data_IF_315658516339
#
_entry.id   IF_315658516339
#
_cell.length_a   1.000
_cell.length_b   1.000
_cell.length_c   1.000
_cell.angle_alpha   90.00
_cell.angle_beta   90.00
_cell.angle_gamma   90.00
#
_symmetry.space_group_name_H-M   'P 1'
#
loop_
_entity.id
_entity.type
_entity.pdbx_description
1 polymer ?
#
# COMPACT_ATOMS: atom_id res chain seq x y z
N UNK A 1 -10.21 9.41 13.70
CA UNK A 1 -9.16 9.74 12.85
C UNK A 1 -9.16 11.38 12.95
N UNK A 2 -7.63 11.47 12.36
CA UNK A 2 -7.55 13.23 11.89
C UNK A 2 -6.69 12.96 10.92
N UNK A 3 -6.45 14.10 10.04
CA UNK A 3 -5.90 13.99 8.75
C UNK A 3 -6.32 12.58 7.60
N UNK A 4 -7.53 12.46 7.51
CA UNK A 4 -7.92 11.81 6.28
C UNK A 4 -7.75 12.30 4.83
N UNK A 5 -6.50 11.42 3.95
CA UNK A 5 -6.41 12.00 2.59
C UNK A 5 -6.49 10.60 2.00
N UNK A 6 -6.89 11.27 0.76
CA UNK A 6 -6.83 10.72 -0.83
C UNK A 6 -5.48 10.18 -1.77
N UNK A 7 -5.23 8.97 -1.58
CA UNK A 7 -3.97 8.55 -2.71
C UNK A 7 -4.95 7.86 -3.78
N UNK A 8 -4.40 8.22 -5.30
CA UNK A 8 -4.89 7.07 -6.09
C UNK A 8 -3.76 6.36 -6.97
N UNK A 9 -4.10 5.35 -6.71
CA UNK A 9 -3.13 3.96 -7.96
C UNK A 9 -3.39 3.57 -8.57
N UNK A 10 -2.55 5.04 -9.70
CA UNK A 10 -3.20 4.24 -11.48
C UNK A 10 -2.76 3.67 -11.98
N UNK A 11 -2.93 2.83 -12.90
CA UNK A 11 -2.98 1.66 -13.76
C UNK A 11 -2.60 1.91 -15.18
N UNK A 12 -0.97 1.33 -15.84
CA UNK A 12 -0.59 1.98 -16.49
C UNK A 12 -0.53 0.76 -17.53
N UNK A 13 -0.26 0.42 -18.79
CA UNK A 13 0.03 -0.21 -19.62
C UNK A 13 1.46 -0.20 -19.59
N UNK A 14 2.55 -1.16 -19.95
CA UNK A 14 4.09 -0.99 -19.76
C UNK A 14 4.74 0.23 -21.45
N UNK A 15 3.61 0.23 -21.80
CA UNK A 15 4.31 1.79 -22.77
C UNK A 15 3.69 2.96 -22.26
N UNK A 16 3.13 3.36 -21.22
CA UNK A 16 2.88 4.04 -20.14
C UNK A 16 0.96 4.98 -20.55
N UNK A 17 0.31 3.99 -21.36
CA UNK A 17 -0.78 4.35 -21.36
C UNK A 17 -1.59 4.06 -20.33
N UNK A 18 -2.90 4.76 -20.46
CA UNK A 18 -4.06 3.79 -19.20
C UNK A 18 -4.48 2.08 -19.58
N UNK A 19 -4.47 1.50 -18.83
CA UNK A 19 -5.07 -0.29 -19.12
C UNK A 19 -6.66 0.23 -19.37
N UNK A 20 -7.28 1.40 -19.23
CA UNK A 20 -8.52 1.99 -19.34
C UNK A 20 -8.90 3.40 -19.76
N UNK A 21 -9.86 4.02 -20.70
CA UNK A 21 -9.69 5.28 -20.66
C UNK A 21 -10.51 5.86 -19.51
N UNK A 22 -10.16 7.09 -18.98
CA UNK A 22 -10.31 7.49 -18.04
C UNK A 22 -11.56 7.79 -17.56
N UNK A 23 -12.43 8.40 -18.71
CA UNK A 23 -13.72 8.97 -18.83
C UNK A 23 -14.71 7.87 -19.20
N UNK A 24 -14.35 6.37 -18.92
CA UNK A 24 -15.03 5.03 -19.16
C UNK A 24 -15.90 5.47 -17.62
N UNK A 25 -17.58 4.92 -18.11
CA UNK A 25 -18.46 5.39 -17.01
C UNK A 25 -18.24 4.51 -16.44
N UNK A 26 -18.02 3.16 -16.39
CA UNK A 26 -18.05 1.73 -15.44
C UNK A 26 -16.86 1.69 -14.37
N UNK A 27 -15.60 1.43 -15.12
CA UNK A 27 -14.45 1.45 -14.52
C UNK A 27 -13.25 2.53 -14.93
N UNK A 28 -12.48 3.03 -13.69
CA UNK A 28 -11.93 3.78 -13.85
C UNK A 28 -10.44 2.85 -14.17
N UNK A 29 -8.67 3.53 -14.64
CA UNK A 29 -8.11 2.93 -14.70
C UNK A 29 -7.30 3.62 -13.16
N UNK A 30 -7.93 3.66 -12.35
CA UNK A 30 -7.40 3.76 -10.68
C UNK A 30 -8.09 3.24 -10.06
N UNK A 31 -7.32 2.83 -8.68
CA UNK A 31 -7.99 3.05 -7.54
C UNK A 31 -7.69 4.13 -6.31
N UNK A 32 -8.75 3.75 -4.88
CA UNK A 32 -8.30 5.48 -4.13
C UNK A 32 -7.97 4.23 -2.95
N UNK A 33 -6.92 5.09 -2.74
CA UNK A 33 -6.05 4.49 -1.20
C UNK A 33 -6.51 5.60 -0.46
N UNK A 34 -7.64 4.76 1.11
CA UNK A 34 -7.56 6.07 1.72
C UNK A 34 -6.76 5.83 3.04
N UNK A 35 -6.53 7.20 3.32
CA UNK A 35 -5.21 6.95 4.57
C UNK A 35 -5.69 7.62 5.36
N UNK A 36 -5.38 7.09 6.64
CA UNK A 36 -5.75 7.73 8.06
C UNK A 36 -4.68 8.07 9.10
N UNK A 37 -4.69 8.80 9.89
CA UNK A 37 -3.90 8.91 10.94
C UNK A 37 -4.58 8.60 12.32
N UNK A 38 -4.59 8.22 13.38
CA UNK A 38 -4.82 8.13 14.92
C UNK A 38 -4.13 8.99 15.91
N UNK A 39 -4.79 10.17 16.30
CA UNK A 39 -3.82 10.33 17.29
C UNK A 39 -4.02 9.40 18.64
N UNK A 40 -2.43 9.37 19.01
CA UNK A 40 -2.97 8.78 20.67
C UNK A 40 -3.57 9.55 21.79
N UNK A 41 -4.09 9.09 22.63
CA UNK A 41 -4.53 9.36 23.56
C UNK A 41 -3.96 10.39 24.71
N UNK A 42 -4.57 11.25 24.82
CA UNK A 42 -3.85 12.49 25.81
C UNK A 42 -3.67 11.76 27.27
N UNK A 43 -3.73 11.42 27.47
CA UNK A 43 -4.27 10.65 28.58
C UNK A 43 -3.35 9.72 29.50
N UNK A 44 -2.29 9.06 28.08
CA UNK A 44 -1.00 7.66 28.35
C UNK A 44 -0.75 9.10 27.52
N UNK A 45 1.15 9.30 28.42
CA UNK A 45 2.08 9.87 27.15
C UNK A 45 2.41 8.31 26.85
N UNK A 46 2.52 8.54 25.63
CA UNK A 46 3.07 7.90 24.59
C UNK A 46 3.89 8.55 24.80
N UNK A 47 5.45 7.80 24.68
CA UNK A 47 7.26 8.49 24.58
C UNK A 47 6.66 8.58 23.14
N UNK A 48 6.22 9.59 22.40
CA UNK A 48 6.64 10.35 21.38
C UNK A 48 7.14 11.37 21.84
N UNK A 49 8.66 11.21 22.04
CA UNK A 49 9.30 12.57 22.08
C UNK A 49 8.44 13.48 21.04
N UNK A 50 9.14 14.67 21.77
CA UNK A 50 8.35 16.06 20.73
C UNK A 50 9.56 15.98 19.57
N UNK A 51 10.44 15.12 19.31
CA UNK A 51 11.15 14.96 18.17
C UNK A 51 10.66 14.17 17.28
N UNK A 52 9.74 13.43 17.48
CA UNK A 52 8.99 12.40 16.14
C UNK A 52 7.80 13.24 15.74
N UNK A 53 8.21 14.16 14.42
CA UNK A 53 8.12 14.85 13.90
C UNK A 53 7.43 14.10 12.46
N UNK A 54 6.69 13.10 12.28
CA UNK A 54 6.13 12.55 10.92
C UNK A 54 5.43 13.75 9.98
N UNK A 55 6.44 13.30 8.55
CA UNK A 55 6.00 14.34 7.65
C UNK A 55 4.06 13.84 7.28
N UNK A 56 3.42 14.93 7.26
CA UNK A 56 2.55 15.20 6.67
C UNK A 56 2.37 14.32 5.77
N UNK A 57 1.11 13.31 5.44
CA UNK A 57 0.62 12.67 4.77
C UNK A 57 0.03 13.53 3.67
N UNK A 58 0.75 13.52 2.66
CA UNK A 58 0.14 14.70 1.25
C UNK A 58 -1.44 14.05 0.82
N UNK A 59 -2.06 14.99 0.53
CA UNK A 59 -3.31 14.59 -0.13
C UNK A 59 -3.32 14.37 -1.74
N UNK A 60 -3.83 13.70 -2.35
CA UNK A 60 -4.13 13.50 -3.86
C UNK A 60 -2.92 12.69 -4.38
N UNK A 61 -1.71 12.19 -3.93
CA UNK A 61 -0.54 11.47 -4.30
C UNK A 61 -0.95 10.90 -5.06
N UNK A 62 -0.35 10.53 -6.21
CA UNK A 62 -0.41 9.21 -7.48
C UNK A 62 0.53 8.41 -7.19
N UNK A 63 0.45 7.21 -6.77
CA UNK A 63 1.28 6.02 -7.52
C UNK A 63 0.72 5.60 -8.95
N UNK A 64 1.69 5.08 -10.00
CA UNK A 64 1.66 5.00 -11.33
C UNK A 64 2.18 3.62 -11.28
N UNK A 65 1.50 2.99 -11.53
CA UNK A 65 2.29 1.37 -11.74
C UNK A 65 1.46 0.61 -12.86
N UNK A 66 2.13 -1.04 -13.68
CA UNK A 66 2.06 -1.79 -14.42
C UNK A 66 1.06 -2.74 -13.55
N UNK A 67 -0.01 -2.96 -13.45
CA UNK A 67 -0.85 -3.78 -12.82
C UNK A 67 -0.22 -5.42 -13.22
N UNK A 68 -0.55 -5.95 -11.93
CA UNK A 68 -0.21 -7.71 -12.30
C UNK A 68 -0.93 -8.01 -12.59
N UNK A 69 -0.93 -9.36 -13.83
CA UNK A 69 -1.66 -10.04 -14.41
C UNK A 69 -3.18 -10.64 -13.26
N UNK A 70 -2.24 -11.05 -12.01
CA UNK A 70 -2.98 -11.84 -10.79
C UNK A 70 -4.40 -11.06 -10.57
N UNK A 71 -5.57 -10.85 -10.63
CA UNK A 71 -6.57 -10.69 -9.94
C UNK A 71 -6.83 -9.61 -8.63
N UNK A 72 -6.91 -8.75 -8.48
CA UNK A 72 -6.81 -7.78 -7.31
C UNK A 72 -5.52 -7.84 -6.71
N UNK A 73 -4.42 -8.19 -7.17
CA UNK A 73 -2.76 -8.11 -6.65
C UNK A 73 -2.56 -6.31 -6.60
N UNK A 74 -3.15 -6.08 -5.46
CA UNK A 74 -2.33 -4.57 -5.13
C UNK A 74 -0.44 -4.39 -5.13
N UNK A 75 -0.32 -2.70 -5.77
CA UNK A 75 1.41 -2.99 -5.48
C UNK A 75 1.47 -3.06 -4.02
N UNK A 76 2.77 -3.26 -4.00
CA UNK A 76 3.15 -3.37 -2.51
C UNK A 76 3.58 -1.88 -1.99
N UNK A 77 2.98 -1.46 -0.56
CA UNK A 77 3.02 -0.40 -0.39
C UNK A 77 4.59 0.35 0.61
N UNK A 78 4.42 -0.61 1.61
CA UNK A 78 5.46 -0.35 2.11
C UNK A 78 6.72 0.73 2.33
N UNK A 79 7.65 0.95 0.90
CA UNK A 79 8.80 1.71 1.17
C UNK A 79 7.94 3.07 1.10
N UNK A 80 6.91 3.04 -0.03
CA UNK A 80 5.94 4.44 -0.24
C UNK A 80 5.14 4.81 1.08
N UNK A 81 5.01 4.12 2.16
CA UNK A 81 4.33 4.72 3.20
C UNK A 81 5.73 4.84 4.34
N UNK A 82 6.61 4.37 4.19
CA UNK A 82 8.05 4.30 5.34
C UNK A 82 7.92 5.71 5.58
N UNK A 83 8.09 6.94 4.32
CA UNK A 83 8.31 8.22 4.94
C UNK A 83 7.46 8.90 5.77
N UNK A 84 5.98 8.51 6.14
CA UNK A 84 5.21 8.21 6.98
C UNK A 84 4.75 7.99 8.52
N UNK A 85 5.56 6.66 8.31
CA UNK A 85 5.55 5.86 9.92
C UNK A 85 6.56 6.24 10.71
N UNK A 86 6.41 5.24 12.08
CA UNK A 86 7.61 4.82 12.12
C UNK A 86 8.66 3.98 11.71
N UNK A 87 9.96 4.03 11.97
CA UNK A 87 11.06 2.98 12.17
C UNK A 87 10.22 2.05 12.90
N UNK A 88 10.72 0.77 12.36
CA UNK A 88 10.68 -0.78 13.00
C UNK A 88 8.88 -1.09 13.50
N UNK A 89 8.15 -0.54 12.40
CA UNK A 89 6.43 -0.44 12.80
C UNK A 89 6.47 -1.59 12.35
N UNK A 90 5.64 -2.25 13.51
CA UNK A 90 4.75 -3.33 13.42
C UNK A 90 3.58 -3.19 12.61
N UNK A 91 3.63 -4.16 11.39
CA UNK A 91 2.51 -3.89 10.38
C UNK A 91 1.70 -5.24 9.98
N UNK A 92 0.40 -4.90 9.84
CA UNK A 92 -0.57 -5.93 9.43
C UNK A 92 -1.31 -6.02 8.21
N UNK A 93 -1.62 -6.44 7.83
CA UNK A 93 -2.38 -6.74 6.12
C UNK A 93 -3.69 -7.44 6.42
N UNK A 94 -4.60 -6.93 6.47
CA UNK A 94 -6.34 -7.61 6.57
C UNK A 94 -6.53 -7.97 5.69
N UNK A 95 -7.37 -9.24 5.26
CA UNK A 95 -7.61 -10.27 3.87
C UNK A 95 -6.78 -10.14 2.87
N UNK A 96 -5.57 -10.75 3.56
CA UNK A 96 -4.29 -10.80 3.04
C UNK A 96 -4.33 -11.91 2.23
N UNK A 97 -3.60 -12.36 0.73
CA UNK A 97 -3.55 -13.01 -0.36
C UNK A 97 -2.26 -13.16 -0.42
N UNK A 98 -1.57 -12.37 -0.34
CA UNK A 98 0.17 -12.83 -0.14
C UNK A 98 1.27 -12.22 0.76
N UNK A 99 2.01 -12.71 0.98
CA UNK A 99 2.77 -12.76 2.01
C UNK A 99 3.78 -11.25 1.89
N UNK A 100 3.87 -10.35 2.86
CA UNK A 100 4.99 -9.18 2.67
C UNK A 100 5.78 -9.24 3.25
N UNK A 101 7.08 -8.95 3.65
CA UNK A 101 8.09 -8.89 4.48
C UNK A 101 7.92 -8.41 5.54
N UNK A 102 8.19 -8.64 6.74
CA UNK A 102 7.94 -7.56 7.59
C UNK A 102 6.43 -7.31 8.45
N UNK A 103 5.43 -7.76 7.42
CA UNK A 103 3.88 -7.59 7.77
C UNK A 103 3.77 -8.99 8.78
N UNK A 104 2.62 -8.81 9.55
CA UNK A 104 1.56 -9.79 9.26
C UNK A 104 0.33 -9.60 8.84
N UNK A 105 0.03 -11.28 8.00
CA UNK A 105 -0.82 -11.33 6.89
C UNK A 105 -2.65 -11.96 8.05
N UNK A 106 -3.32 -11.30 7.61
CA UNK A 106 -4.32 -12.46 8.13
C UNK A 106 -5.36 -12.37 7.17
N UNK A 107 -6.66 -12.99 7.19
CA UNK A 107 -7.37 -13.52 5.97
C UNK A 107 -7.39 -15.05 5.84
N UNK A 108 -8.64 -15.35 4.95
CA UNK A 108 -8.67 -16.63 4.51
C UNK A 108 -7.72 -17.10 3.82
N UNK A 109 -7.35 -16.79 2.76
CA UNK A 109 -6.45 -17.17 1.83
C UNK A 109 -4.38 -16.40 1.74
N UNK A 110 -4.39 -16.51 2.74
CA UNK A 110 -3.22 -15.73 3.12
C UNK A 110 -2.09 -16.34 2.03
N UNK A 111 -1.89 -17.53 1.92
CA UNK A 111 -0.90 -18.23 1.29
C UNK A 111 -1.01 -18.37 -0.61
N UNK A 112 -2.30 -17.71 -1.04
CA UNK A 112 -2.68 -17.55 -2.20
C UNK A 112 -1.42 -17.52 -3.72
N UNK A 113 -0.91 -16.36 -3.20
CA UNK A 113 0.20 -15.55 -3.83
C UNK A 113 1.29 -16.60 -3.78
N UNK A 114 1.86 -17.58 -3.06
CA UNK A 114 2.67 -17.98 -2.74
C UNK A 114 3.18 -19.25 -3.67
N UNK A 115 2.66 -19.55 -4.31
CA UNK A 115 3.07 -20.68 -5.27
C UNK A 115 4.32 -20.32 -6.42
N UNK A 116 4.98 -21.36 -6.35
CA UNK A 116 6.27 -21.08 -6.84
C UNK A 116 6.41 -20.86 -8.85
N UNK A 117 5.04 -20.91 -9.25
CA UNK A 117 5.43 -20.61 -10.64
C UNK A 117 4.23 -18.81 -10.47
N UNK A 118 4.50 -18.08 -9.54
CA UNK A 118 4.53 -16.49 -9.28
C UNK A 118 6.35 -15.53 -9.18
N UNK A 119 7.23 -17.10 -8.98
CA UNK A 119 8.48 -16.55 -8.22
C UNK A 119 9.58 -16.65 -9.51
N UNK A 120 10.48 -15.99 -9.74
CA UNK A 120 11.51 -16.21 -10.51
C UNK A 120 12.49 -16.47 -9.54
N UNK A 121 13.20 -17.87 -10.06
CA UNK A 121 14.46 -18.38 -9.24
C UNK A 121 15.56 -17.45 -9.47
N UNK A 122 15.79 -16.16 -8.54
CA UNK A 122 17.42 -15.78 -8.54
C UNK A 122 18.59 -16.90 -8.80
N UNK A 123 19.56 -16.75 -9.95
CA UNK A 123 20.61 -17.53 -9.64
C UNK A 123 21.57 -16.54 -9.27
N UNK A 124 22.46 -17.24 -8.31
CA UNK A 124 23.36 -16.23 -7.69
C UNK A 124 24.49 -16.46 -8.30
N UNK A 125 24.88 -15.12 -9.25
CA UNK A 125 26.19 -15.06 -9.77
C UNK A 125 27.46 -14.80 -9.22
#
# INVERSE_FOLDING_TARGET
IYGVVEWFWVKITKSGEFVIPLDSLHKKPYEILVLGRVQGNTDIPLRLSEDEKFSAIPDQKLIVSVPCTLHSHKPPLTEILKEYTKPNVECLELFARNLQPGWTSWGNEVLKFQHLDYFTVLQDN
#
